data_IF_781704038406
#
_entry.id   IF_781704038406
#
_cell.length_a   1.000
_cell.length_b   1.000
_cell.length_c   1.000
_cell.angle_alpha   90.00
_cell.angle_beta   90.00
_cell.angle_gamma   90.00
#
_symmetry.space_group_name_H-M   'P 1'
#
loop_
_entity.id
_entity.type
_entity.pdbx_description
1 polymer ?
#
# COMPACT_ATOMS: atom_id res chain seq x y z
N UNK A 1 15.94 80.03 19.88
CA UNK A 1 16.74 79.35 18.94
C UNK A 1 15.81 77.72 19.37
N UNK A 2 14.87 77.52 18.45
CA UNK A 2 14.06 76.21 18.62
C UNK A 2 14.41 75.01 17.53
N UNK A 3 15.10 74.32 18.67
CA UNK A 3 15.34 72.69 18.43
C UNK A 3 14.35 72.10 17.79
N UNK A 4 14.14 71.62 16.54
CA UNK A 4 13.55 70.78 16.34
C UNK A 4 13.90 69.28 15.87
N UNK A 5 13.62 68.43 16.85
CA UNK A 5 13.87 66.81 17.32
C UNK A 5 12.88 66.33 15.78
N UNK A 6 13.54 65.90 15.18
CA UNK A 6 13.20 64.67 13.57
C UNK A 6 13.00 63.93 13.97
N UNK A 7 12.53 63.18 14.88
CA UNK A 7 11.57 61.40 14.93
C UNK A 7 11.82 60.59 13.68
N UNK A 8 12.64 59.54 13.15
CA UNK A 8 12.54 58.78 12.16
C UNK A 8 11.92 57.87 12.97
N UNK A 9 10.61 57.39 11.72
CA UNK A 9 10.11 56.27 11.80
C UNK A 9 10.82 55.00 10.82
N UNK A 10 11.06 54.20 11.89
CA UNK A 10 11.59 52.81 10.65
C UNK A 10 10.60 52.00 10.39
N UNK A 11 10.15 51.92 9.50
CA UNK A 11 9.21 51.11 8.63
C UNK A 11 9.71 49.33 8.27
N UNK A 12 9.57 48.93 9.36
CA UNK A 12 10.21 47.46 10.03
C UNK A 12 9.24 46.68 8.47
N UNK A 13 9.96 46.44 7.15
CA UNK A 13 9.11 45.55 6.37
C UNK A 13 9.53 44.02 6.58
N UNK A 14 8.73 43.62 7.25
CA UNK A 14 8.64 42.16 7.22
C UNK A 14 8.41 41.12 5.79
N UNK A 15 9.30 40.80 5.39
CA UNK A 15 9.53 40.02 3.90
C UNK A 15 9.38 38.65 4.70
N UNK A 16 7.56 38.36 4.52
CA UNK A 16 7.28 36.89 4.19
C UNK A 16 8.43 36.26 3.58
N UNK A 17 8.79 35.12 3.82
CA UNK A 17 9.34 33.81 3.15
C UNK A 17 8.56 33.43 1.83
N UNK A 18 8.29 33.62 0.88
CA UNK A 18 7.77 33.00 -0.27
C UNK A 18 7.45 31.17 0.19
N UNK A 19 6.40 30.90 0.35
CA UNK A 19 6.03 29.94 0.29
C UNK A 19 6.65 29.01 -0.99
N UNK A 20 7.45 28.74 -1.18
CA UNK A 20 7.73 27.51 -2.22
C UNK A 20 6.38 26.46 -2.53
N UNK A 21 5.91 26.23 -3.51
CA UNK A 21 4.97 25.23 -3.90
C UNK A 21 5.18 23.99 -3.33
N UNK A 22 4.75 22.97 -2.65
CA UNK A 22 5.08 21.93 -2.34
C UNK A 22 5.71 21.22 -3.45
N UNK A 23 6.74 20.57 -3.02
CA UNK A 23 7.15 19.71 -4.10
C UNK A 23 6.30 18.42 -3.94
N UNK A 24 6.42 18.26 -5.75
CA UNK A 24 5.82 17.11 -6.05
C UNK A 24 5.67 16.01 -5.56
N UNK A 25 5.27 14.78 -4.79
CA UNK A 25 6.19 13.74 -4.11
C UNK A 25 6.26 12.53 -5.81
N UNK A 26 7.52 12.06 -5.30
CA UNK A 26 8.26 11.24 -6.27
C UNK A 26 7.29 9.67 -6.06
N UNK A 27 7.21 8.91 -7.35
CA UNK A 27 7.26 7.95 -7.70
C UNK A 27 7.90 7.09 -7.99
N UNK A 28 7.51 5.87 -7.03
CA UNK A 28 8.78 4.78 -7.22
C UNK A 28 7.97 3.76 -7.10
N UNK A 29 8.69 2.48 -7.62
CA UNK A 29 8.50 1.43 -8.42
C UNK A 29 9.13 0.24 -7.98
N UNK A 30 8.13 -0.64 -7.00
CA UNK A 30 9.24 -1.48 -6.58
C UNK A 30 8.62 -3.12 -7.27
N UNK A 31 9.16 -3.47 -8.30
CA UNK A 31 9.12 -4.80 -8.87
C UNK A 31 10.02 -5.94 -8.60
N UNK A 32 9.53 -7.15 -9.59
CA UNK A 32 10.57 -8.30 -9.60
C UNK A 32 10.70 -7.89 -10.95
N UNK A 33 12.10 -8.59 -11.09
CA UNK A 33 12.50 -8.63 -12.78
C UNK A 33 11.74 -9.12 -13.51
N UNK A 34 11.29 -10.39 -12.90
CA UNK A 34 10.48 -11.27 -13.71
C UNK A 34 9.96 -12.00 -13.36
N UNK A 35 8.87 -12.87 -13.66
CA UNK A 35 8.14 -14.29 -13.04
C UNK A 35 8.61 -15.12 -13.75
N UNK A 36 9.34 -16.52 -13.45
CA UNK A 36 9.84 -17.89 -14.03
C UNK A 36 10.39 -17.08 -15.31
N UNK A 37 10.96 -16.01 -15.11
CA UNK A 37 12.08 -15.82 -16.90
C UNK A 37 11.13 -15.14 -17.05
N UNK A 38 9.98 -14.29 -16.99
CA UNK A 38 9.07 -13.49 -18.07
C UNK A 38 8.91 -11.99 -17.14
N UNK A 39 9.13 -11.05 -17.82
CA UNK A 39 9.01 -9.72 -17.35
C UNK A 39 7.01 -9.74 -16.71
N UNK A 40 7.11 -9.06 -15.82
CA UNK A 40 5.20 -8.49 -15.66
C UNK A 40 4.90 -7.55 -16.07
N UNK A 41 3.83 -7.09 -16.50
CA UNK A 41 3.73 -5.89 -17.04
C UNK A 41 3.06 -5.12 -16.05
N UNK A 42 3.32 -5.42 -14.88
CA UNK A 42 2.83 -4.64 -13.34
C UNK A 42 4.45 -4.21 -12.62
N UNK A 43 4.19 -3.38 -11.83
CA UNK A 43 4.83 -3.34 -10.72
C UNK A 43 4.61 -4.21 -9.56
N UNK A 44 4.75 -4.92 -8.46
CA UNK A 44 4.32 -5.40 -7.25
C UNK A 44 3.58 -4.33 -6.30
N UNK A 45 4.61 -3.11 -6.27
CA UNK A 45 3.70 -2.00 -5.64
C UNK A 45 4.02 -0.61 -6.41
N UNK A 46 3.60 0.39 -5.87
CA UNK A 46 3.90 1.41 -6.18
C UNK A 46 3.89 2.41 -4.93
N UNK A 47 4.91 3.01 -5.18
CA UNK A 47 4.86 4.66 -3.92
C UNK A 47 4.37 5.95 -4.17
N UNK A 48 3.77 6.42 -4.33
CA UNK A 48 3.16 8.14 -4.05
C UNK A 48 3.60 8.63 -2.89
N UNK A 49 4.42 9.43 -2.35
CA UNK A 49 4.19 10.40 -1.12
C UNK A 49 4.64 9.25 0.06
N UNK A 50 3.71 9.37 0.95
CA UNK A 50 3.62 8.42 1.77
C UNK A 50 2.70 7.35 1.77
N UNK A 51 2.26 6.93 0.49
CA UNK A 51 1.51 5.72 0.66
C UNK A 51 1.93 4.50 -1.05
N UNK A 52 2.01 3.80 -0.36
CA UNK A 52 2.22 2.51 -0.63
C UNK A 52 1.13 1.70 -1.66
N UNK A 53 0.66 1.68 -2.90
CA UNK A 53 0.11 0.95 -3.62
C UNK A 53 0.17 -0.51 -3.55
N UNK A 54 0.07 -1.69 -2.92
CA UNK A 54 0.33 -2.91 -3.63
C UNK A 54 -0.54 -3.32 -5.25
N UNK A 55 0.14 -3.92 -5.60
CA UNK A 55 -1.00 -4.82 -6.93
C UNK A 55 -1.51 -5.91 -6.11
N UNK A 56 -2.40 -6.35 -6.99
CA UNK A 56 -3.31 -7.82 -6.54
C UNK A 56 -2.21 -8.79 -6.40
N UNK A 57 -2.37 -9.08 -5.30
CA UNK A 57 -1.83 -10.56 -5.30
C UNK A 57 -2.73 -12.26 -5.24
N UNK A 58 -2.65 -13.04 -5.71
CA UNK A 58 -3.27 -14.05 -6.17
C UNK A 58 -2.44 -14.74 -4.97
N UNK A 59 -2.84 -16.09 -4.53
CA UNK A 59 -2.09 -17.20 -3.62
C UNK A 59 -1.33 -18.52 -4.37
N UNK A 60 0.17 -17.96 -5.80
CA UNK A 60 0.82 -18.27 -6.02
C UNK A 60 1.83 -17.87 -5.76
N UNK A 61 2.80 -19.50 -5.50
CA UNK A 61 3.60 -19.89 -4.77
C UNK A 61 4.95 -19.43 -5.54
N UNK A 62 6.40 -20.02 -4.77
CA UNK A 62 7.37 -19.52 -5.12
C UNK A 62 7.65 -20.67 -6.55
N UNK A 63 6.85 -21.44 -6.70
CA UNK A 63 7.04 -22.64 -7.58
C UNK A 63 6.51 -22.27 -8.57
N UNK A 64 5.75 -21.43 -8.87
CA UNK A 64 4.66 -20.56 -9.85
C UNK A 64 3.36 -21.10 -9.97
N UNK A 65 2.81 -22.32 -8.28
CA UNK A 65 1.72 -23.11 -8.54
C UNK A 65 0.93 -22.50 -7.72
N UNK A 66 -0.31 -22.61 -7.85
CA UNK A 66 -1.28 -22.27 -6.11
C UNK A 66 -1.72 -23.48 -5.44
N UNK A 67 -1.81 -23.68 -4.17
CA UNK A 67 -1.88 -24.66 -3.64
C UNK A 67 -3.49 -24.49 -3.72
N UNK A 68 -3.82 -25.92 -3.10
CA UNK A 68 -5.02 -26.14 -3.01
C UNK A 68 -5.71 -25.61 -1.55
N UNK A 69 -7.12 -25.23 -2.19
CA UNK A 69 -8.21 -24.94 -1.65
C UNK A 69 -7.77 -23.34 -0.83
N UNK A 70 -8.78 -22.52 -0.32
CA UNK A 70 -8.83 -20.87 -0.65
C UNK A 70 -8.17 -20.73 1.12
N UNK A 71 -8.28 -21.46 2.00
CA UNK A 71 -7.38 -21.20 3.31
C UNK A 71 -5.74 -21.59 3.55
N UNK A 72 -5.28 -21.98 1.89
CA UNK A 72 -3.84 -21.97 1.78
C UNK A 72 -3.95 -21.73 0.68
N UNK A 73 -4.48 -20.59 -0.13
CA UNK A 73 -4.16 -19.48 -1.58
C UNK A 73 -4.39 -18.31 -0.48
N UNK A 74 -5.27 -18.43 0.35
CA UNK A 74 -4.95 -17.10 1.07
C UNK A 74 -3.97 -16.93 2.13
N UNK A 75 -3.11 -17.71 2.81
CA UNK A 75 -1.90 -18.07 3.55
C UNK A 75 -0.77 -17.50 2.56
N UNK A 76 -0.69 -18.02 1.02
CA UNK A 76 0.55 -16.95 0.49
C UNK A 76 0.21 -16.41 -0.23
N UNK A 77 -1.51 -15.40 -0.85
CA UNK A 77 -1.39 -14.30 -1.32
C UNK A 77 -0.99 -13.37 0.08
N UNK A 78 -1.44 -13.43 1.42
CA UNK A 78 -1.23 -13.00 1.66
C UNK A 78 0.25 -12.63 2.26
N UNK A 79 1.09 -13.75 2.22
CA UNK A 79 2.63 -13.87 2.27
C UNK A 79 3.65 -13.28 1.28
N UNK A 80 2.86 -13.57 0.04
CA UNK A 80 3.12 -12.17 -1.01
C UNK A 80 2.81 -11.22 -1.02
N UNK A 81 1.66 -10.59 -0.21
CA UNK A 81 1.85 -9.20 0.52
C UNK A 81 3.17 -8.99 1.43
N UNK A 82 3.43 -10.05 2.55
CA UNK A 82 4.35 -9.38 3.29
C UNK A 82 5.83 -9.70 2.63
N UNK A 83 5.97 -10.22 1.79
CA UNK A 83 7.23 -10.33 1.01
C UNK A 83 7.94 -8.55 0.45
N UNK A 84 6.25 -7.72 -0.24
CA UNK A 84 6.57 -7.04 -0.94
C UNK A 84 6.41 -5.76 0.19
N UNK A 85 6.21 -5.88 1.45
CA UNK A 85 6.31 -5.00 2.41
C UNK A 85 7.61 -5.33 3.05
N UNK A 86 7.86 -6.46 3.21
CA UNK A 86 9.73 -6.43 3.29
C UNK A 86 10.60 -5.88 2.30
N UNK A 87 10.25 -6.02 1.41
CA UNK A 87 11.09 -5.17 0.30
C UNK A 87 10.97 -3.56 0.53
N UNK A 88 9.41 -3.34 0.65
CA UNK A 88 9.40 -1.87 0.96
C UNK A 88 9.68 -1.05 2.87
N UNK A 89 10.83 -2.01 3.91
CA UNK A 89 10.82 -1.85 4.97
C UNK A 89 9.80 -1.77 5.43
N UNK A 90 8.20 -2.05 5.38
CA UNK A 90 6.79 -2.22 6.38
C UNK A 90 6.83 -3.28 6.81
N UNK A 91 6.30 -3.26 7.57
CA UNK A 91 5.30 -4.75 8.24
C UNK A 91 3.59 -4.29 8.09
N UNK A 92 3.10 -5.35 8.51
CA UNK A 92 1.48 -5.22 7.81
C UNK A 92 0.79 -4.06 9.09
N UNK A 93 1.38 -4.12 10.12
CA UNK A 93 0.54 -3.09 10.93
C UNK A 93 0.02 -1.59 10.36
N UNK A 94 1.11 -1.31 9.00
CA UNK A 94 0.97 -0.47 8.69
C UNK A 94 -0.16 -0.45 7.52
N UNK A 95 -0.56 -1.18 6.94
CA UNK A 95 -1.57 -1.52 5.74
C UNK A 95 -2.88 -0.87 6.56
N UNK A 96 -3.51 0.48 5.74
CA UNK A 96 -4.88 0.54 6.69
C UNK A 96 -5.92 0.38 5.51
N UNK A 97 -5.68 -0.05 4.39
CA UNK A 97 -6.91 -0.69 3.67
C UNK A 97 -6.71 -1.58 2.56
N UNK A 98 -7.29 -2.81 2.45
CA UNK A 98 -7.72 -3.55 1.44
C UNK A 98 -8.84 -3.95 0.15
N UNK A 99 -8.47 -4.60 -0.55
CA UNK A 99 -9.80 -4.84 -1.62
C UNK A 99 -9.49 -6.29 -1.51
N UNK A 100 -10.61 -7.40 -1.17
CA UNK A 100 -10.21 -9.01 -1.54
C UNK A 100 -11.52 -9.22 -2.69
N UNK A 101 -10.98 -10.11 -3.44
CA UNK A 101 -12.21 -10.61 -4.85
C UNK A 101 -12.08 -12.11 -4.82
N UNK A 102 -13.15 -12.82 -4.26
CA UNK A 102 -13.15 -14.32 -4.15
C UNK A 102 -13.72 -14.89 -5.86
N UNK A 103 -13.27 -15.88 -6.42
CA UNK A 103 -14.23 -16.65 -7.69
C UNK A 103 -15.15 -17.00 -6.80
N UNK A 104 -16.12 -17.16 -5.82
CA UNK A 104 -17.08 -17.60 -5.22
C UNK A 104 -16.84 -17.40 -3.63
N UNK A 105 -17.89 -16.49 -3.66
CA UNK A 105 -18.16 -15.90 -2.22
C UNK A 105 -18.86 -16.60 -1.20
N UNK A 106 -19.07 -17.91 -1.27
CA UNK A 106 -18.66 -18.95 -0.42
C UNK A 106 -17.48 -19.16 0.25
N UNK A 107 -16.44 -18.86 -0.17
CA UNK A 107 -15.54 -18.71 0.61
C UNK A 107 -15.07 -17.57 1.29
N UNK A 108 -15.91 -16.72 1.33
CA UNK A 108 -15.48 -15.51 2.61
C UNK A 108 -15.54 -15.82 3.58
N UNK A 109 -16.05 -16.84 4.64
CA UNK A 109 -16.04 -17.38 5.89
C UNK A 109 -14.18 -17.90 6.00
N UNK A 110 -14.34 -18.77 5.14
CA UNK A 110 -12.42 -19.41 5.46
C UNK A 110 -11.63 -18.44 4.96
N UNK A 111 -11.47 -17.45 4.12
CA UNK A 111 -10.89 -16.69 4.07
C UNK A 111 -10.36 -15.49 4.98
N UNK A 112 -12.13 -15.50 5.57
CA UNK A 112 -11.63 -14.81 6.91
C UNK A 112 -11.25 -14.56 7.97
N UNK A 113 -11.50 -16.65 7.94
CA UNK A 113 -10.54 -16.98 9.02
C UNK A 113 -9.23 -16.93 9.08
N UNK A 114 -8.22 -17.14 8.08
CA UNK A 114 -6.92 -16.54 7.92
C UNK A 114 -6.42 -15.43 7.44
N UNK A 115 -7.42 -14.30 7.05
CA UNK A 115 -6.77 -13.16 6.77
C UNK A 115 -6.73 -12.44 8.02
N UNK A 116 -7.70 -12.81 9.30
CA UNK A 116 -7.73 -12.30 10.40
C UNK A 116 -6.53 -12.37 11.18
N UNK A 117 -5.72 -13.60 11.22
CA UNK A 117 -4.14 -13.74 11.43
C UNK A 117 -3.18 -12.87 10.70
N UNK A 118 -3.43 -12.41 10.01
CA UNK A 118 -2.02 -11.44 9.91
C UNK A 118 -2.29 -9.99 10.68
N UNK A 119 -3.17 -9.49 11.30
CA UNK A 119 -3.41 -8.31 11.61
C UNK A 119 -3.38 -8.81 13.22
N UNK A 120 -2.62 -8.75 14.08
CA UNK A 120 -2.84 -9.03 15.36
C UNK A 120 -3.30 -7.79 16.30
N UNK A 121 -3.43 -7.75 17.41
CA UNK A 121 -4.10 -6.59 18.23
C UNK A 121 -5.32 -6.22 17.86
N UNK A 122 -5.89 -7.05 17.16
CA UNK A 122 -7.50 -6.52 16.59
C UNK A 122 -7.68 -5.23 15.72
N UNK A 123 -6.25 -4.71 15.54
CA UNK A 123 -6.22 -3.83 14.61
C UNK A 123 -6.16 -3.71 12.83
N UNK A 124 -7.87 -4.30 12.25
CA UNK A 124 -7.48 -4.56 11.28
C UNK A 124 -7.76 -3.44 10.00
N UNK A 125 -7.27 -3.65 9.04
CA UNK A 125 -7.43 -2.21 7.78
C UNK A 125 -8.63 -2.39 7.50
N UNK A 126 -9.57 -0.98 6.68
CA UNK A 126 -10.49 -0.71 6.47
C UNK A 126 -10.70 -2.18 5.07
N UNK A 127 -11.60 -2.52 4.91
CA UNK A 127 -11.92 -3.69 3.71
C UNK A 127 -13.10 -4.01 3.28
N UNK A 128 -12.72 -3.66 1.57
CA UNK A 128 -14.10 -4.50 0.71
C UNK A 128 -13.72 -6.11 0.15
N UNK A 129 -15.03 -6.73 0.41
CA UNK A 129 -14.65 -7.80 -0.39
C UNK A 129 -16.01 -7.96 -1.40
N UNK A 130 -15.46 -8.50 -3.07
CA UNK A 130 -16.65 -8.67 -3.63
C UNK A 130 -16.10 -10.27 -4.08
N UNK A 131 -17.27 -10.90 -4.67
CA UNK A 131 -16.94 -11.96 -6.08
C UNK A 131 -16.91 -11.57 -7.41
N UNK A 132 -15.91 -12.05 -7.80
CA UNK A 132 -15.36 -11.94 -9.55
C UNK A 132 -15.54 -13.36 -10.39
N UNK A 133 -15.74 -12.97 -11.63
CA UNK A 133 -16.01 -13.54 -12.46
C UNK A 133 -14.90 -14.42 -12.94
N UNK A 134 -13.75 -14.94 -12.39
CA UNK A 134 -12.98 -15.71 -12.52
C UNK A 134 -11.40 -14.68 -12.09
N UNK A 135 -10.14 -15.40 -11.39
CA UNK A 135 -9.21 -14.93 -11.31
C UNK A 135 -7.93 -15.19 -12.07
N UNK A 136 -7.10 -14.24 -12.09
CA UNK A 136 -5.71 -14.89 -12.90
C UNK A 136 -5.80 -16.40 -12.55
N UNK A 137 -4.93 -17.17 -13.34
CA UNK A 137 -4.33 -18.46 -13.16
C UNK A 137 -5.67 -19.60 -12.49
N UNK A 138 -6.80 -19.01 -12.26
CA UNK A 138 -7.80 -20.03 -11.79
C UNK A 138 -7.98 -19.59 -10.32
N UNK A 139 -7.06 -18.79 -9.56
CA UNK A 139 -6.86 -18.75 -8.19
C UNK A 139 -8.48 -18.37 -7.53
N UNK A 140 -8.68 -18.81 -6.09
CA UNK A 140 -9.63 -18.68 -5.58
C UNK A 140 -9.95 -16.97 -4.85
N UNK A 141 -8.79 -16.77 -5.27
CA UNK A 141 -8.66 -15.20 -4.41
C UNK A 141 -7.56 -14.32 -4.87
N UNK A 142 -8.12 -13.04 -5.04
CA UNK A 142 -6.82 -11.79 -5.14
C UNK A 142 -7.05 -10.84 -3.72
N UNK A 143 -6.14 -10.40 -3.57
CA UNK A 143 -6.34 -9.18 -2.68
C UNK A 143 -5.36 -8.49 -3.22
N UNK A 144 -5.46 -6.99 -2.64
CA UNK A 144 -4.53 -5.62 -3.06
C UNK A 144 -4.80 -4.82 -1.76
N UNK A 145 -4.07 -4.29 -1.40
CA UNK A 145 -3.79 -3.25 -0.01
C UNK A 145 -3.09 -2.14 -0.42
N UNK A 146 -3.71 -0.85 0.71
CA UNK A 146 -2.90 0.11 0.66
C UNK A 146 -2.11 0.48 2.10
N UNK A 147 -0.82 0.77 1.74
CA UNK A 147 -0.03 1.12 3.07
C UNK A 147 0.44 2.39 3.58
N UNK A 148 0.57 2.38 4.71
CA UNK A 148 0.69 4.29 4.75
C UNK A 148 2.56 4.29 5.10
N UNK A 149 2.96 4.36 3.97
CA UNK A 149 4.91 4.31 3.69
C UNK A 149 5.43 5.72 4.36
N UNK A 150 4.88 6.46 4.98
CA UNK A 150 5.25 7.59 5.37
C UNK A 150 5.97 7.69 7.14
N UNK A 151 6.90 8.52 7.58
CA UNK A 151 7.44 8.03 8.97
C UNK A 151 6.95 8.31 9.91
N UNK A 152 6.92 7.55 11.48
CA UNK A 152 5.91 7.51 12.58
C UNK A 152 6.50 8.32 13.19
#
# INVERSE_FOLDING_TARGET
MKVIVATAIGVLMMTTPAGGAPARPAVEHFGRPNLNGKPLPFSDAVRVGDILYLSGQIGIGPDGKLPDGIDAQTRQAMDNIGAVLKRAGIGYDRIFHCTAFLADMKNWPAFNKVYVGYFPDGKMPARSAFGANGLALGALLEIECQVYAGEK
#
